data_IF_459241513526
#
_entry.id   IF_459241513526
#
_cell.length_a   1.000
_cell.length_b   1.000
_cell.length_c   1.000
_cell.angle_alpha   90.00
_cell.angle_beta   90.00
_cell.angle_gamma   90.00
#
_symmetry.space_group_name_H-M   'P 1'
#
loop_
_entity.id
_entity.type
_entity.pdbx_description
1 polymer ?
#
# COMPACT_ATOMS: atom_id res chain seq x y z
N UNK A 1 -4.80 -42.14 -5.56
CA UNK A 1 -5.12 -41.12 -6.28
C UNK A 1 -5.81 -40.06 -6.00
N UNK A 2 -5.52 -39.11 -6.19
CA UNK A 2 -6.38 -37.94 -5.26
C UNK A 2 -7.28 -37.95 -7.10
N UNK A 3 -8.83 -38.04 -6.68
CA UNK A 3 -9.14 -37.06 -8.09
C UNK A 3 -9.30 -36.30 -8.25
N UNK A 4 -9.08 -35.65 -9.67
CA UNK A 4 -8.98 -34.21 -10.00
C UNK A 4 -10.27 -33.28 -9.47
N UNK A 5 -11.06 -34.45 -8.94
CA UNK A 5 -12.30 -33.72 -8.11
C UNK A 5 -11.86 -33.03 -6.53
N UNK A 6 -11.21 -33.90 -6.28
CA UNK A 6 -10.84 -33.54 -4.60
C UNK A 6 -9.68 -32.11 -4.67
N UNK A 7 -8.62 -32.56 -5.44
CA UNK A 7 -7.93 -31.23 -6.06
C UNK A 7 -8.53 -29.96 -6.19
N UNK A 8 -9.72 -30.08 -7.10
CA UNK A 8 -10.26 -29.26 -7.58
C UNK A 8 -11.02 -28.24 -6.54
N UNK A 9 -11.57 -29.45 -5.38
CA UNK A 9 -12.07 -28.56 -4.54
C UNK A 9 -11.20 -27.64 -3.33
N UNK A 10 -10.15 -28.67 -3.10
CA UNK A 10 -9.10 -27.83 -2.40
C UNK A 10 -8.75 -26.54 -2.86
N UNK A 11 -8.29 -26.35 -3.98
CA UNK A 11 -8.29 -25.51 -4.75
C UNK A 11 -9.72 -24.36 -4.50
N UNK A 12 -10.52 -24.87 -4.71
CA UNK A 12 -11.88 -24.12 -4.12
C UNK A 12 -11.44 -23.16 -3.08
N UNK A 13 -11.45 -23.91 -2.11
CA UNK A 13 -11.18 -23.61 -0.96
C UNK A 13 -10.19 -22.67 -0.62
N UNK A 14 -9.24 -22.85 -1.31
CA UNK A 14 -7.81 -21.73 -0.94
C UNK A 14 -8.69 -19.96 -1.79
N UNK A 15 -8.93 -20.21 -3.04
CA UNK A 15 -9.93 -19.44 -3.67
C UNK A 15 -10.94 -18.53 -2.94
N UNK A 16 -11.90 -19.26 -2.13
CA UNK A 16 -12.73 -18.40 -1.52
C UNK A 16 -12.11 -18.10 -0.19
N UNK A 17 -11.06 -18.59 0.35
CA UNK A 17 -10.34 -18.31 1.76
C UNK A 17 -9.73 -16.68 1.88
N UNK A 18 -9.06 -16.90 0.23
CA UNK A 18 -8.32 -15.94 -0.20
C UNK A 18 -9.95 -14.43 -0.52
N UNK A 19 -10.58 -14.87 -1.20
CA UNK A 19 -11.70 -13.90 -1.19
C UNK A 19 -12.46 -13.05 0.00
N UNK A 20 -12.90 -14.29 1.01
CA UNK A 20 -13.55 -13.82 2.34
C UNK A 20 -12.43 -13.06 2.74
N UNK A 21 -11.06 -13.47 3.02
CA UNK A 21 -10.27 -12.45 3.97
C UNK A 21 -9.67 -11.31 3.97
N UNK A 22 -9.51 -10.96 2.26
CA UNK A 22 -9.01 -9.93 1.36
C UNK A 22 -10.74 -8.47 1.57
N UNK A 23 -11.54 -8.79 1.99
CA UNK A 23 -12.35 -8.12 2.30
C UNK A 23 -12.68 -7.29 3.00
N UNK A 24 -11.95 -7.03 4.39
CA UNK A 24 -11.93 -5.61 5.48
C UNK A 24 -10.90 -4.90 5.02
N UNK A 25 -11.43 -4.20 4.16
CA UNK A 25 -11.10 -2.63 3.35
C UNK A 25 -11.26 -1.87 5.07
N UNK A 26 -10.08 -0.97 5.44
CA UNK A 26 -10.31 -0.11 6.53
C UNK A 26 -11.13 0.91 6.39
N UNK A 27 -12.12 0.86 7.68
CA UNK A 27 -13.15 1.16 6.77
C UNK A 27 -12.88 3.24 7.47
N UNK A 28 -13.56 3.91 6.65
CA UNK A 28 -13.49 5.50 6.86
C UNK A 28 -13.80 5.61 8.08
N UNK A 29 -12.67 5.97 8.89
CA UNK A 29 -12.87 6.74 10.75
C UNK A 29 -12.12 7.75 10.53
N UNK A 30 -12.63 8.92 11.17
CA UNK A 30 -11.47 9.83 11.39
C UNK A 30 -10.63 9.41 12.64
N UNK A 31 -11.34 8.60 13.43
CA UNK A 31 -10.04 8.30 14.31
C UNK A 31 -9.38 6.97 14.28
N UNK A 32 -9.42 6.57 12.79
CA UNK A 32 -8.34 5.52 12.28
C UNK A 32 -6.84 5.89 12.65
N UNK A 33 -6.43 4.85 13.70
CA UNK A 33 -5.01 5.13 14.10
C UNK A 33 -3.75 4.23 13.78
N UNK A 34 -2.70 5.15 13.39
CA UNK A 34 -1.48 4.12 12.57
C UNK A 34 -1.45 2.63 12.78
N UNK A 35 -1.58 2.59 13.93
CA UNK A 35 -1.72 0.75 14.81
C UNK A 35 -2.88 -0.10 13.99
N UNK A 36 -3.70 0.63 13.57
CA UNK A 36 -5.04 0.22 12.60
C UNK A 36 -4.51 -0.05 11.59
N UNK A 37 -3.35 0.96 10.93
CA UNK A 37 -2.74 0.61 9.46
C UNK A 37 -1.59 -0.73 9.51
N UNK A 38 -1.05 -0.83 10.52
CA UNK A 38 -0.38 -2.02 10.75
C UNK A 38 -0.72 -2.65 11.00
N UNK A 39 -1.99 -2.98 11.37
CA UNK A 39 -2.85 -4.31 11.54
C UNK A 39 -3.23 -4.73 10.29
N UNK A 40 -4.15 -4.00 9.35
CA UNK A 40 -4.07 -4.33 8.02
C UNK A 40 -2.77 -5.13 7.30
N UNK A 41 -1.72 -4.35 7.03
CA UNK A 41 -0.34 -4.85 6.50
C UNK A 41 -0.22 -6.50 7.29
N UNK A 42 -0.22 -6.48 8.65
CA UNK A 42 -0.51 -7.95 9.29
C UNK A 42 -1.07 -8.95 8.86
N UNK A 43 -2.93 -8.57 8.36
CA UNK A 43 -3.71 -9.15 7.92
C UNK A 43 -3.47 -9.19 6.51
N UNK A 44 -2.69 -8.41 6.02
CA UNK A 44 -2.35 -8.78 4.14
C UNK A 44 -1.51 -10.17 4.35
N UNK A 45 -0.31 -9.92 5.11
CA UNK A 45 0.73 -10.71 5.10
C UNK A 45 0.02 -12.03 5.97
N UNK A 46 -0.89 -12.36 6.53
CA UNK A 46 -1.16 -14.16 7.05
C UNK A 46 -2.09 -14.29 6.19
N UNK A 47 -2.84 -13.70 5.40
CA UNK A 47 -3.47 -14.16 4.03
C UNK A 47 -3.07 -14.89 3.24
N UNK A 48 -2.25 -14.06 2.78
CA UNK A 48 -1.73 -14.32 1.17
C UNK A 48 0.14 -15.19 2.36
N UNK A 49 0.03 -15.33 3.16
CA UNK A 49 0.91 -16.30 3.65
C UNK A 49 -0.17 -18.00 3.84
N UNK A 50 -0.82 -17.72 4.44
CA UNK A 50 -2.01 -18.71 4.16
C UNK A 50 -2.54 -19.17 2.85
N UNK A 51 -2.78 -18.50 1.71
CA UNK A 51 -2.24 -18.75 0.29
C UNK A 51 -1.50 -19.37 -0.16
N UNK A 52 -0.32 -19.27 0.26
CA UNK A 52 0.69 -19.87 -0.11
C UNK A 52 0.86 -21.58 0.16
N UNK A 53 0.87 -21.61 1.57
CA UNK A 53 1.00 -22.62 2.55
C UNK A 53 -0.18 -23.68 1.57
N UNK A 54 -1.35 -23.17 1.66
CA UNK A 54 -2.58 -24.21 1.00
C UNK A 54 -1.93 -24.81 -0.49
N UNK A 55 -1.80 -23.64 -1.35
CA UNK A 55 -0.96 -23.92 -2.30
C UNK A 55 0.28 -24.55 -2.41
N UNK A 56 1.34 -24.85 -1.84
CA UNK A 56 2.27 -25.69 -1.67
C UNK A 56 1.90 -26.87 -1.07
N UNK A 57 0.79 -27.25 0.30
CA UNK A 57 0.38 -28.32 0.31
C UNK A 57 -0.67 -29.23 -0.86
N UNK A 58 -1.18 -28.37 -1.84
CA UNK A 58 -1.85 -28.93 -2.73
C UNK A 58 -0.80 -30.17 -3.63
N UNK A 59 0.47 -28.72 -3.83
CA UNK A 59 1.53 -29.81 -4.74
C UNK A 59 1.95 -30.71 -4.06
N UNK A 60 1.89 -30.77 -2.97
CA UNK A 60 2.78 -32.04 -2.21
C UNK A 60 1.82 -33.28 -2.11
N UNK A 61 0.25 -32.95 -1.86
CA UNK A 61 -0.19 -34.10 -2.00
C UNK A 61 -1.19 -34.45 -3.48
N UNK A 62 -0.65 -34.01 -4.25
CA UNK A 62 -0.63 -33.93 -5.67
C UNK A 62 0.26 -35.21 -5.85
N UNK A 63 1.56 -34.74 -5.96
CA UNK A 63 2.75 -35.56 -5.78
C UNK A 63 3.06 -36.93 -4.94
N UNK A 64 2.31 -37.15 -3.79
CA UNK A 64 2.34 -38.09 -3.35
C UNK A 64 0.69 -39.14 -3.71
N UNK A 65 -0.05 -38.86 -3.99
CA UNK A 65 -0.62 -39.16 -5.23
C UNK A 65 -0.16 -39.77 -6.59
N UNK A 66 0.76 -38.86 -6.80
CA UNK A 66 1.32 -39.59 -8.28
C UNK A 66 0.33 -39.15 -9.81
N UNK A 67 -0.59 -37.91 -9.28
CA UNK A 67 -0.86 -37.07 -9.98
C UNK A 67 -0.10 -36.73 -11.55
N UNK A 68 -1.00 -36.72 -12.75
CA UNK A 68 0.26 -36.92 -13.41
C UNK A 68 0.33 -35.23 -14.19
N UNK A 69 -0.69 -34.38 -13.44
CA UNK A 69 -0.78 -32.80 -13.46
C UNK A 69 0.02 -32.09 -12.29
N UNK A 70 0.74 -33.07 -11.35
CA UNK A 70 1.53 -32.18 -11.05
C UNK A 70 2.99 -31.22 -10.63
N UNK A 71 3.51 -31.68 -11.59
CA UNK A 71 4.82 -31.29 -12.33
C UNK A 71 4.34 -29.67 -12.75
N UNK A 72 3.14 -29.81 -13.59
CA UNK A 72 2.32 -28.50 -14.35
C UNK A 72 1.71 -27.29 -12.99
N UNK A 73 1.07 -27.80 -12.24
CA UNK A 73 0.83 -27.43 -10.97
C UNK A 73 1.82 -26.60 -10.45
N UNK A 74 2.91 -27.05 -9.74
CA UNK A 74 3.88 -27.01 -9.11
C UNK A 74 4.91 -25.81 -9.88
N UNK A 75 5.14 -25.95 -11.37
CA UNK A 75 5.35 -24.75 -11.49
C UNK A 75 4.59 -23.70 -11.71
N UNK A 76 3.85 -23.47 -11.90
CA UNK A 76 2.43 -22.56 -11.52
C UNK A 76 2.89 -21.90 -10.23
N UNK A 77 2.32 -22.86 -9.49
CA UNK A 77 2.61 -22.62 -8.22
C UNK A 77 3.80 -21.99 -7.50
N UNK A 78 5.14 -22.42 -7.85
CA UNK A 78 6.21 -21.65 -7.95
C UNK A 78 6.59 -20.09 -8.25
N UNK A 79 5.58 -20.18 -9.74
CA UNK A 79 6.07 -18.94 -10.59
C UNK A 79 5.15 -18.07 -9.29
N UNK A 80 3.72 -18.39 -9.07
CA UNK A 80 3.34 -17.46 -8.72
C UNK A 80 3.83 -16.76 -7.00
N UNK A 81 4.14 -17.76 -6.34
CA UNK A 81 4.97 -17.76 -5.00
C UNK A 81 6.07 -16.92 -5.25
N UNK A 82 6.65 -16.65 -6.18
CA UNK A 82 8.08 -16.19 -6.08
C UNK A 82 8.15 -14.79 -6.83
N UNK A 83 6.93 -14.56 -7.83
CA UNK A 83 7.10 -13.40 -8.46
C UNK A 83 5.98 -12.65 -7.81
N UNK A 84 5.45 -12.85 -6.79
CA UNK A 84 4.37 -12.16 -6.44
C UNK A 84 3.99 -12.62 -4.50
N UNK A 85 3.68 -13.76 -4.04
CA UNK A 85 3.40 -13.63 -3.03
C UNK A 85 4.21 -13.49 -1.77
N UNK A 86 5.45 -13.79 -1.55
CA UNK A 86 6.87 -13.96 -1.34
C UNK A 86 6.82 -12.35 -1.68
N UNK A 87 6.96 -11.37 -2.02
CA UNK A 87 7.37 -10.57 -2.64
C UNK A 87 6.15 -9.12 -1.54
N UNK A 88 5.00 -9.74 -1.84
CA UNK A 88 3.67 -9.14 -1.16
C UNK A 88 4.18 -9.62 0.70
N UNK A 89 4.31 -10.75 1.04
CA UNK A 89 4.36 -10.88 2.23
C UNK A 89 5.80 -10.26 3.00
N UNK A 90 6.87 -10.52 2.31
CA UNK A 90 7.86 -9.40 2.78
C UNK A 90 7.68 -7.99 2.82
N UNK A 91 7.13 -7.75 2.07
CA UNK A 91 6.90 -5.94 2.06
C UNK A 91 5.73 -5.75 3.09
N UNK A 92 4.62 -6.39 2.94
CA UNK A 92 3.82 -6.44 4.08
C UNK A 92 4.09 -6.31 5.86
N UNK A 93 5.16 -7.69 5.87
CA UNK A 93 5.34 -7.78 6.97
C UNK A 93 6.50 -6.08 7.37
N UNK A 94 7.68 -6.14 6.05
CA UNK A 94 8.28 -4.51 6.78
C UNK A 94 7.54 -3.84 6.83
N UNK A 95 6.52 -3.46 6.21
CA UNK A 95 5.40 -1.90 6.59
C UNK A 95 4.64 -2.18 7.98
N UNK A 96 4.47 -3.53 8.29
CA UNK A 96 3.59 -3.23 9.18
C UNK A 96 4.38 -3.66 10.56
N UNK A 97 5.84 -4.34 10.33
CA UNK A 97 6.72 -3.46 11.74
C UNK A 97 7.36 -2.13 11.79
N UNK A 98 7.25 -1.54 10.17
CA UNK A 98 7.76 -0.10 10.80
C UNK A 98 6.39 0.83 11.13
N UNK A 99 5.27 0.52 11.20
CA UNK A 99 4.38 1.10 11.49
C UNK A 99 4.00 0.62 13.20
N UNK A 100 3.98 -0.33 13.26
CA UNK A 100 3.65 -1.21 14.50
C UNK A 100 2.06 -1.55 14.60
N UNK A 101 2.15 -2.56 15.48
CA UNK A 101 0.85 -3.04 15.75
C UNK A 101 -0.29 -2.52 17.13
N UNK A 102 0.67 -1.67 17.74
CA UNK A 102 0.10 -1.36 18.96
C UNK A 102 0.43 0.22 18.82
N UNK A 103 -0.61 0.72 19.38
CA UNK A 103 -0.45 2.45 19.55
C UNK A 103 -2.51 3.40 19.87
N UNK A 104 -2.05 4.29 20.23
CA UNK A 104 -3.27 5.12 20.13
C UNK A 104 -3.25 6.19 19.31
N UNK A 105 -2.05 7.01 18.73
CA UNK A 105 -1.39 7.86 17.60
C UNK A 105 -2.47 7.08 16.28
N UNK A 106 -3.11 8.94 15.95
CA UNK A 106 -4.10 8.72 15.12
C UNK A 106 -3.37 8.86 13.48
N UNK A 107 -4.27 9.32 12.44
CA UNK A 107 -3.70 9.05 11.30
C UNK A 107 -2.82 10.12 11.33
N UNK A 108 -4.00 11.58 11.28
CA UNK A 108 -4.39 12.98 11.76
C UNK A 108 -3.28 13.04 13.02
N UNK A 109 -2.09 12.81 13.77
CA UNK A 109 -1.73 13.15 14.69
C UNK A 109 -1.01 14.58 14.61
N UNK A 110 -0.85 15.38 16.03
CA UNK A 110 -0.33 16.58 15.51
C UNK A 110 0.84 16.75 16.94
N UNK A 111 1.88 17.92 16.34
CA UNK A 111 2.33 18.49 17.40
C UNK A 111 1.57 19.48 18.31
N UNK A 112 2.54 19.97 19.21
CA UNK A 112 2.38 20.55 20.06
C UNK A 112 2.22 21.75 19.94
N UNK A 113 1.14 22.66 20.65
CA UNK A 113 0.96 24.44 19.46
C UNK A 113 1.70 24.70 19.42
N UNK A 114 2.32 25.69 18.25
CA UNK A 114 3.24 26.08 17.78
C UNK A 114 4.87 25.56 17.41
N UNK A 115 4.71 23.94 17.33
CA UNK A 115 5.51 22.69 17.38
C UNK A 115 5.83 22.50 15.91
N UNK A 116 6.94 22.32 15.41
CA UNK A 116 6.87 22.12 13.75
C UNK A 116 6.70 20.90 14.24
N UNK A 117 6.38 20.35 13.10
CA UNK A 117 5.77 18.61 12.37
C UNK A 117 6.80 17.29 12.86
N UNK A 118 6.49 16.38 12.87
CA UNK A 118 7.88 15.49 13.11
C UNK A 118 7.65 14.34 12.27
N UNK A 119 8.95 14.11 11.78
CA UNK A 119 9.19 13.17 10.25
C UNK A 119 8.59 11.92 10.38
N UNK A 120 9.29 11.57 11.36
CA UNK A 120 8.30 10.19 12.34
C UNK A 120 10.11 9.48 11.98
N UNK A 121 9.77 7.65 12.66
CA UNK A 121 10.70 7.25 12.58
C UNK A 121 10.51 5.71 11.71
N UNK A 122 11.62 5.06 10.57
CA UNK A 122 11.59 4.09 10.13
C UNK A 122 10.62 4.15 8.59
N UNK A 123 11.00 5.81 8.08
CA UNK A 123 10.61 6.32 6.73
C UNK A 123 10.64 5.46 5.79
N UNK A 124 12.48 5.42 5.44
CA UNK A 124 13.01 4.47 4.73
C UNK A 124 12.26 3.20 4.43
N UNK A 125 12.35 2.22 5.43
CA UNK A 125 11.98 0.92 5.53
C UNK A 125 11.13 0.88 5.32
N UNK A 126 9.61 1.81 5.69
CA UNK A 126 8.58 1.61 5.53
C UNK A 126 7.72 2.27 3.42
N UNK A 127 9.07 3.12 3.28
CA UNK A 127 9.03 3.13 1.59
C UNK A 127 9.22 2.13 1.12
N UNK A 128 10.18 1.48 1.34
CA UNK A 128 11.11 -0.01 1.16
C UNK A 128 9.74 -1.07 0.87
N UNK A 129 9.13 -1.54 1.85
CA UNK A 129 8.48 -1.90 1.93
C UNK A 129 6.99 -1.79 1.35
N UNK A 130 6.46 -0.86 0.83
CA UNK A 130 5.43 -0.54 0.22
C UNK A 130 5.70 -0.06 -1.53
N UNK A 131 6.94 -0.01 -1.49
CA UNK A 131 7.35 -0.59 -3.14
C UNK A 131 7.54 -1.53 -3.46
N UNK A 132 7.63 -2.59 -2.45
CA UNK A 132 8.50 -3.97 -2.95
C UNK A 132 6.98 -4.53 -2.73
N UNK A 133 6.11 -4.25 -2.79
CA UNK A 133 4.16 -4.51 -3.11
C UNK A 133 3.83 -4.15 -4.13
N UNK A 134 4.60 -2.60 -4.35
CA UNK A 134 3.63 -1.52 -5.48
C UNK A 134 4.39 -1.63 -6.90
N UNK A 135 5.70 -2.68 -6.50
CA UNK A 135 6.63 -2.71 -7.55
C UNK A 135 5.86 -4.25 -8.54
N UNK A 136 5.11 -5.08 -7.59
CA UNK A 136 4.41 -6.20 -8.50
C UNK A 136 2.86 -5.96 -9.21
N UNK A 137 2.74 -5.06 -7.83
CA UNK A 137 0.32 -5.20 -7.99
C UNK A 137 0.42 -4.31 -8.65
N UNK A 138 0.83 -2.89 -8.94
CA UNK A 138 0.31 -1.80 -9.47
C UNK A 138 1.44 -1.28 -10.78
N UNK A 139 0.24 -1.31 -11.62
CA UNK A 139 0.96 -0.87 -13.05
C UNK A 139 0.42 0.43 -13.13
N UNK A 140 -0.56 1.16 -12.74
CA UNK A 140 -1.56 2.24 -12.43
C UNK A 140 -0.96 3.85 -11.19
N UNK A 141 -1.38 4.84 -12.40
CA UNK A 141 -1.00 5.85 -11.59
C UNK A 141 0.45 6.56 -11.67
N UNK A 142 0.24 7.98 -11.23
CA UNK A 142 1.45 8.48 -11.42
C UNK A 142 1.94 9.50 -10.27
N UNK A 143 3.31 9.52 -9.74
CA UNK A 143 3.26 10.16 -8.87
C UNK A 143 3.83 11.69 -8.56
N UNK A 144 3.43 12.20 -10.10
CA UNK A 144 3.39 13.47 -10.58
C UNK A 144 2.00 14.23 -10.84
N UNK A 145 0.38 13.03 -10.86
CA UNK A 145 -0.54 12.79 -11.02
C UNK A 145 -1.16 15.02 -10.21
N UNK A 146 -2.26 15.39 -10.91
CA UNK A 146 -2.91 16.70 -10.34
C UNK A 146 -2.10 17.74 -10.82
N UNK A 147 -2.13 18.87 -10.44
CA UNK A 147 -1.24 20.10 -10.76
C UNK A 147 -0.45 20.61 -9.34
N UNK A 148 0.02 22.00 -9.77
CA UNK A 148 1.28 22.24 -8.92
C UNK A 148 0.37 23.60 -8.25
N UNK A 149 -0.47 23.96 -8.54
CA UNK A 149 -1.72 24.95 -8.16
C UNK A 149 -2.24 25.46 -6.70
N UNK A 150 -1.85 26.04 -6.23
CA UNK A 150 -2.50 26.70 -4.54
C UNK A 150 -3.50 26.50 -4.67
N UNK A 151 -4.54 25.86 -3.56
CA UNK A 151 -5.99 26.34 -3.70
C UNK A 151 -6.28 27.47 -2.96
N UNK A 152 -5.77 28.31 -2.36
CA UNK A 152 -6.13 30.09 -2.34
C UNK A 152 -6.55 30.53 -3.58
N UNK A 153 -5.82 30.37 -4.93
CA UNK A 153 -6.18 30.85 -5.89
C UNK A 153 -6.42 30.79 -7.14
N UNK A 154 -6.39 29.07 -6.97
CA UNK A 154 -6.49 27.90 -7.89
C UNK A 154 -5.49 28.20 -9.09
N UNK A 155 -4.10 28.90 -9.08
CA UNK A 155 -3.62 29.53 -10.64
C UNK A 155 -2.40 29.32 -10.06
N UNK A 156 -1.64 30.14 -8.57
CA UNK A 156 -0.48 30.45 -8.37
C UNK A 156 0.31 29.06 -8.16
N UNK A 157 1.46 28.77 -8.37
CA UNK A 157 2.50 27.44 -8.16
C UNK A 157 2.54 27.64 -6.83
N UNK A 158 2.51 26.28 -6.03
CA UNK A 158 3.48 26.06 -4.45
C UNK A 158 4.49 26.42 -4.93
N UNK A 159 5.15 27.08 -3.52
CA UNK A 159 6.32 27.85 -3.60
C UNK A 159 7.16 27.30 -2.81
N UNK A 160 8.56 27.23 -2.62
CA UNK A 160 9.38 26.43 -1.34
C UNK A 160 9.09 26.97 0.08
N UNK A 161 9.49 26.57 1.29
CA UNK A 161 9.33 27.15 2.49
C UNK A 161 9.82 28.34 2.52
N UNK A 162 9.10 29.56 2.74
CA UNK A 162 9.13 30.84 3.27
C UNK A 162 8.59 32.19 2.60
N UNK A 163 7.97 31.64 1.38
CA UNK A 163 6.86 32.68 0.96
C UNK A 163 5.63 31.63 0.89
N UNK A 164 4.43 32.40 1.79
CA UNK A 164 3.31 31.51 1.22
C UNK A 164 2.52 30.12 0.93
N UNK A 165 3.50 29.42 1.17
CA UNK A 165 3.43 27.96 0.69
C UNK A 165 1.81 27.37 1.43
N UNK A 166 1.24 26.58 1.09
CA UNK A 166 -0.14 26.62 1.57
C UNK A 166 -0.11 24.77 2.37
N UNK A 167 0.00 23.58 1.28
CA UNK A 167 0.39 22.29 2.04
C UNK A 167 1.55 22.03 2.13
N UNK A 168 2.86 22.50 2.04
CA UNK A 168 4.02 22.34 2.52
C UNK A 168 4.39 22.80 3.56
N UNK A 169 3.31 23.66 4.23
CA UNK A 169 4.08 23.88 5.48
C UNK A 169 3.76 22.97 6.83
N UNK A 170 2.60 21.73 6.21
CA UNK A 170 2.64 20.69 6.43
C UNK A 170 3.93 19.82 6.85
N UNK A 171 4.71 20.02 6.37
CA UNK A 171 6.16 19.05 6.29
C UNK A 171 7.43 19.48 7.01
N UNK A 172 7.23 21.56 7.40
CA UNK A 172 8.09 21.70 8.57
C UNK A 172 8.45 21.44 9.31
N UNK A 173 9.80 21.38 10.05
CA UNK A 173 9.79 20.52 11.48
C UNK A 173 10.61 21.61 12.04
N UNK A 174 10.61 22.91 12.04
CA UNK A 174 11.06 23.77 12.53
C UNK A 174 10.24 24.33 13.82
N UNK A 175 10.46 24.95 14.90
CA UNK A 175 9.66 25.71 15.92
C UNK A 175 9.04 26.23 14.57
N UNK A 176 7.45 27.09 15.07
CA UNK A 176 6.82 27.65 14.21
C UNK A 176 7.05 27.45 12.55
N UNK A 177 6.38 26.14 12.18
CA UNK A 177 6.30 25.31 10.45
C UNK A 177 5.71 26.58 9.40
N UNK A 178 5.17 28.16 10.31
CA UNK A 178 4.28 28.96 9.20
C UNK A 178 2.81 28.58 9.48
N UNK A 179 2.47 27.72 9.68
CA UNK A 179 1.19 27.25 10.07
C UNK A 179 0.26 28.00 11.30
N UNK A 180 -0.73 28.71 10.78
CA UNK A 180 -1.17 30.05 11.35
C UNK A 180 -0.41 31.33 11.79
N UNK A 181 0.65 31.36 11.27
CA UNK A 181 1.39 32.67 11.35
C UNK A 181 1.19 34.31 11.08
N UNK A 182 0.35 33.81 9.78
CA UNK A 182 -0.68 35.22 9.47
C UNK A 182 -2.34 34.53 9.64
N UNK A 183 -3.47 35.94 9.60
CA UNK A 183 -4.77 35.53 9.29
C UNK A 183 -4.72 34.51 8.45
N UNK A 184 -5.86 34.07 8.47
CA UNK A 184 -5.92 33.07 7.33
C UNK A 184 -4.98 31.53 6.88
N UNK A 185 -4.08 31.66 7.49
CA UNK A 185 -3.16 30.74 7.04
C UNK A 185 -3.13 29.10 7.26
N UNK A 186 -3.74 28.80 8.74
CA UNK A 186 -4.35 27.62 8.91
C UNK A 186 -5.41 26.97 7.98
N UNK A 187 -6.48 27.87 7.41
CA UNK A 187 -7.47 27.31 7.05
C UNK A 187 -6.99 27.54 5.45
N UNK A 188 -5.51 27.94 4.75
CA UNK A 188 -5.23 27.84 3.72
C UNK A 188 -4.57 26.52 3.12
N UNK A 189 -3.68 26.18 4.60
CA UNK A 189 -2.64 24.97 4.52
C UNK A 189 -4.11 23.71 4.52
N UNK A 190 -4.75 23.59 5.14
CA UNK A 190 -6.02 22.58 5.21
C UNK A 190 -7.06 22.53 3.97
N UNK A 191 -7.14 23.67 3.29
CA UNK A 191 -7.89 23.52 2.01
C UNK A 191 -6.90 22.82 0.95
N UNK A 192 -5.59 22.92 1.05
CA UNK A 192 -4.56 22.58 0.12
C UNK A 192 -4.48 21.50 0.01
N UNK A 193 -3.99 21.22 1.18
CA UNK A 193 -4.03 19.82 1.70
C UNK A 193 -5.49 18.92 1.42
N UNK A 194 -6.54 19.02 1.33
CA UNK A 194 -8.03 18.84 0.96
C UNK A 194 -7.89 18.72 -0.46
N UNK A 195 -7.28 19.57 -1.20
CA UNK A 195 -7.28 19.62 -2.64
C UNK A 195 -6.62 18.57 -3.26
N UNK A 196 -5.03 18.36 -2.50
CA UNK A 196 -4.48 18.02 -3.38
C UNK A 196 -4.38 16.36 -2.84
N UNK A 197 -5.12 16.17 -2.23
CA UNK A 197 -5.60 14.52 -1.85
C UNK A 197 -7.10 14.30 -2.42
N UNK A 198 -8.13 15.17 -2.83
CA UNK A 198 -9.10 15.30 -3.51
C UNK A 198 -8.65 15.11 -4.75
N UNK A 199 -7.62 15.59 -5.49
CA UNK A 199 -7.57 15.84 -6.89
C UNK A 199 -6.75 14.34 -7.50
N UNK A 200 -6.43 13.50 -6.49
CA UNK A 200 -5.92 12.43 -7.29
C UNK A 200 -6.33 11.21 -6.74
N UNK A 201 -5.80 9.99 -6.94
CA UNK A 201 -6.41 8.69 -7.12
C UNK A 201 -5.61 7.53 -5.88
N UNK A 202 -5.76 6.82 -5.55
CA UNK A 202 -5.01 6.33 -4.80
C UNK A 202 -3.66 5.55 -5.11
N UNK A 203 -3.99 5.03 -6.37
CA UNK A 203 -2.78 4.78 -6.93
C UNK A 203 -1.61 5.79 -7.75
N UNK A 204 -1.99 6.74 -7.86
CA UNK A 204 -1.13 8.17 -7.46
C UNK A 204 -0.56 8.36 -6.17
N UNK A 205 -1.04 8.29 -5.15
CA UNK A 205 -0.70 8.31 -3.93
C UNK A 205 0.66 7.21 -3.95
N UNK A 206 0.10 6.04 -3.85
CA UNK A 206 0.94 5.06 -3.67
C UNK A 206 2.38 4.98 -4.32
N UNK A 207 2.39 5.45 -5.68
CA UNK A 207 3.21 5.77 -6.71
C UNK A 207 3.88 7.10 -6.28
N UNK A 208 3.54 8.24 -5.90
CA UNK A 208 4.27 9.01 -5.08
C UNK A 208 4.99 8.83 -3.64
N UNK A 209 4.33 7.66 -3.28
CA UNK A 209 4.85 7.89 -1.65
C UNK A 209 6.23 6.68 -2.14
N UNK A 210 6.09 5.43 -3.21
CA UNK A 210 7.72 5.08 -3.60
C UNK A 210 8.56 5.49 -3.87
N UNK A 211 8.27 7.11 -5.13
CA UNK A 211 8.98 7.49 -5.27
C UNK A 211 9.68 8.99 -4.61
N UNK A 212 8.83 9.39 -3.20
CA UNK A 212 9.24 9.88 -1.96
C UNK A 212 9.83 11.17 -2.09
N UNK A 213 9.05 12.03 -3.13
CA UNK A 213 9.13 13.00 -3.68
C UNK A 213 9.18 14.21 -2.81
N UNK A 214 10.00 15.23 -2.47
CA UNK A 214 9.01 16.65 -1.90
C UNK A 214 8.68 17.46 -1.67
N UNK A 215 7.68 17.15 -1.05
CA UNK A 215 6.23 17.81 -1.15
C UNK A 215 6.23 19.05 -0.61
N UNK A 216 7.86 19.93 0.09
CA UNK A 216 7.50 21.19 0.84
C UNK A 216 8.31 22.01 -0.45
N UNK A 217 8.99 20.93 -1.94
CA UNK A 217 9.44 21.61 -2.99
C UNK A 217 8.60 22.83 -3.38
N UNK A 218 9.29 23.55 -4.26
CA UNK A 218 8.57 24.35 -5.44
C UNK A 218 7.72 23.76 -6.73
N UNK A 219 6.67 24.01 -6.78
CA UNK A 219 5.89 22.87 -7.83
C UNK A 219 5.50 21.81 -7.60
N UNK A 220 5.23 21.71 -6.09
CA UNK A 220 5.09 20.15 -5.83
C UNK A 220 3.65 20.13 -6.28
N UNK A 221 3.36 18.71 -6.98
CA UNK A 221 2.31 18.49 -7.58
C UNK A 221 1.38 17.65 -6.32
N UNK A 222 0.16 17.96 -6.78
CA UNK A 222 -1.37 17.33 -5.54
C UNK A 222 -0.76 15.76 -5.60
N UNK A 223 -0.05 14.62 -6.32
CA UNK A 223 -0.27 13.39 -6.16
C UNK A 223 1.15 13.69 -5.08
N UNK A 224 2.35 14.34 -4.92
CA UNK A 224 3.68 14.16 -4.20
C UNK A 224 2.70 14.85 -2.78
N UNK A 225 2.23 15.82 -2.61
CA UNK A 225 1.39 16.73 -1.09
C UNK A 225 0.73 15.45 -0.94
N UNK A 226 0.08 14.69 -1.42
CA UNK A 226 -1.32 13.83 -1.29
C UNK A 226 -0.16 12.16 -0.61
N UNK A 227 0.93 11.93 -1.41
CA UNK A 227 1.95 10.88 -0.81
C UNK A 227 2.20 11.38 0.54
N UNK A 228 2.91 12.41 0.78
CA UNK A 228 3.72 13.06 1.59
C UNK A 228 2.79 12.99 3.00
N UNK A 229 1.45 13.53 2.32
CA UNK A 229 0.18 13.49 3.83
C UNK A 229 0.19 12.41 4.44
N UNK A 230 0.02 10.92 3.30
CA UNK A 230 -0.48 9.20 3.59
C UNK A 230 0.87 8.97 4.25
N UNK A 231 2.16 9.42 4.20
CA UNK A 231 3.45 8.64 4.39
C UNK A 231 3.92 9.11 5.75
N UNK A 232 3.23 11.02 6.15
CA UNK A 232 3.63 11.47 8.02
C UNK A 232 2.51 10.51 8.29
N UNK A 233 1.40 10.46 8.00
CA UNK A 233 -0.37 10.13 8.60
C UNK A 233 0.64 8.57 9.39
N UNK A 234 0.82 7.81 8.31
CA UNK A 234 1.40 6.60 8.92
C UNK A 234 2.84 5.91 9.69
N UNK A 235 3.54 7.03 9.13
CA UNK A 235 5.18 6.63 9.96
C UNK A 235 4.92 6.57 11.18
N UNK A 236 6.14 5.83 12.04
CA UNK A 236 6.12 5.80 13.53
C UNK A 236 6.19 7.26 13.64
N UNK A 237 5.42 7.99 14.90
CA UNK A 237 5.88 9.11 15.53
C UNK A 237 5.81 9.92 14.62
N UNK A 238 4.99 9.82 13.50
CA UNK A 238 5.19 11.29 12.76
C UNK A 238 3.89 12.12 13.03
N UNK A 239 4.50 13.45 13.19
CA UNK A 239 3.28 14.44 13.47
C UNK A 239 3.35 15.67 12.52
N UNK A 240 2.03 15.95 11.82
CA UNK A 240 1.54 17.15 11.82
C UNK A 240 1.73 18.61 12.54
N UNK A 241 2.56 19.67 11.91
CA UNK A 241 2.43 20.94 12.83
C UNK A 241 1.50 21.28 13.56
N UNK A 242 1.46 21.73 15.05
CA UNK A 242 0.53 22.21 15.61
C UNK A 242 1.14 23.74 14.93
N UNK A 243 -0.97 24.22 15.23
CA UNK A 243 -0.77 25.71 14.97
C UNK A 243 -0.09 26.75 15.96
N UNK A 244 -0.03 27.87 15.29
CA UNK A 244 0.43 28.71 16.46
C UNK A 244 -0.44 29.90 16.83
N UNK A 245 -0.26 30.77 18.64
CA UNK A 245 -1.30 30.85 18.62
C UNK A 245 -1.79 32.11 18.34
N UNK A 246 -1.74 32.46 17.66
CA UNK A 246 -1.96 34.21 17.57
C UNK A 246 -3.18 34.31 16.44
N UNK A 247 -3.74 33.07 16.20
CA UNK A 247 -5.29 33.26 15.65
C UNK A 247 -6.01 32.29 16.13
N UNK A 248 -6.66 31.73 17.82
CA UNK A 248 -7.46 31.11 18.03
C UNK A 248 -8.73 31.09 17.33
N UNK A 249 -9.55 32.00 17.12
CA UNK A 249 -10.50 31.81 16.76
C UNK A 249 -11.16 31.31 15.46
N UNK A 250 -10.75 30.70 14.24
CA UNK A 250 -10.41 30.54 12.82
C UNK A 250 -9.43 29.35 12.51
N UNK A 251 -9.04 28.80 13.86
CA UNK A 251 -8.03 27.47 13.68
C UNK A 251 -8.49 26.50 14.02
N UNK A 252 -9.66 26.20 14.17
CA UNK A 252 -10.62 24.84 14.91
C UNK A 252 -10.57 24.07 13.73
N UNK A 253 -10.90 24.42 12.31
CA UNK A 253 -11.17 23.93 11.18
C UNK A 253 -9.88 23.27 11.03
N UNK A 254 -8.81 23.74 11.16
CA UNK A 254 -7.29 22.79 10.57
C UNK A 254 -7.17 21.37 10.63
N UNK A 255 -6.94 21.61 12.12
CA UNK A 255 -6.69 20.31 12.43
C UNK A 255 -8.02 18.93 11.86
N UNK A 256 -8.98 19.61 12.20
CA UNK A 256 -9.88 18.39 11.66
C UNK A 256 -9.86 18.09 9.89
N UNK A 257 -9.66 19.55 9.32
CA UNK A 257 -9.71 19.32 7.68
C UNK A 257 -8.18 18.68 7.50
N UNK A 258 -7.26 18.68 8.01
CA UNK A 258 -6.18 18.39 7.98
C UNK A 258 -6.50 16.45 8.40
N UNK A 259 -6.64 16.18 9.68
CA UNK A 259 -7.44 14.72 10.15
C UNK A 259 -8.06 14.25 8.71
N UNK A 260 -9.33 14.82 8.39
CA UNK A 260 -9.99 14.23 7.28
C UNK A 260 -9.02 13.93 6.06
N UNK A 261 -7.63 14.87 5.85
CA UNK A 261 -6.98 14.49 4.54
C UNK A 261 -6.46 13.18 4.68
N UNK A 262 -5.65 13.65 6.04
CA UNK A 262 -4.55 12.24 6.28
C UNK A 262 -5.58 10.80 6.26
N UNK A 263 -6.63 10.48 7.00
CA UNK A 263 -7.85 9.53 6.74
C UNK A 263 -7.93 9.47 5.58
N UNK A 264 -8.07 10.53 4.72
CA UNK A 264 -8.64 9.94 3.34
C UNK A 264 -7.71 9.62 2.19
N UNK A 265 -6.48 9.52 2.25
CA UNK A 265 -5.28 9.92 1.31
C UNK A 265 -4.62 8.67 1.86
N UNK A 266 -4.51 8.13 3.29
CA UNK A 266 -4.10 6.66 3.83
C UNK A 266 -5.40 5.71 2.98
N UNK A 267 -6.62 5.72 3.14
CA UNK A 267 -7.87 4.97 2.60
C UNK A 267 -7.77 4.76 1.43
N UNK A 268 -7.32 5.93 0.65
CA UNK A 268 -7.46 5.70 -0.99
C UNK A 268 -6.52 4.95 -1.46
N UNK A 269 -5.15 5.16 -0.70
CA UNK A 269 -4.00 4.42 -0.65
C UNK A 269 -3.98 2.91 -1.07
N UNK A 270 -4.51 2.70 0.42
CA UNK A 270 -4.81 1.10 0.98
C UNK A 270 -6.08 0.49 0.20
N UNK A 271 -7.07 1.11 -0.02
CA UNK A 271 -8.00 0.44 -0.88
C UNK A 271 -7.17 0.53 -2.38
N UNK A 272 -6.59 1.28 -3.06
CA UNK A 272 -5.55 0.54 -4.54
C UNK A 272 -5.39 -0.23 -4.03
N UNK A 273 -4.35 -0.55 -3.09
CA UNK A 273 -3.17 -1.27 -2.79
C UNK A 273 -3.83 -3.01 -2.75
N UNK A 274 -5.14 -2.81 -2.41
CA UNK A 274 -5.92 -3.94 -1.47
C UNK A 274 -6.58 -4.37 -2.82
N UNK A 275 -6.91 -3.51 -3.90
CA UNK A 275 -7.80 -4.37 -5.21
C UNK A 275 -6.47 -4.69 -6.13
N UNK A 276 -5.26 -3.94 -6.32
CA UNK A 276 -4.05 -4.37 -7.03
C UNK A 276 -3.82 -5.56 -6.46
N UNK A 277 -3.39 -6.19 -4.80
CA UNK A 277 -2.94 -7.36 -4.54
C UNK A 277 -4.21 -7.99 -5.07
N UNK A 278 -5.28 -8.21 -5.00
CA UNK A 278 -6.45 -9.06 -4.73
C UNK A 278 -6.16 -9.38 -6.87
N UNK A 279 -6.10 -8.67 -7.81
CA UNK A 279 -5.95 -8.46 -8.72
C UNK A 279 -5.00 -9.55 -9.07
N UNK A 280 -4.01 -9.42 -8.79
CA UNK A 280 -2.13 -10.24 -9.08
C UNK A 280 -2.67 -11.82 -8.45
N UNK A 281 -3.60 -11.60 -7.18
CA UNK A 281 -2.89 -12.91 -6.86
C UNK A 281 -4.24 -13.61 -7.98
N UNK A 282 -5.59 -13.20 -8.23
CA UNK A 282 -6.47 -13.57 -8.83
C UNK A 282 -6.04 -14.10 -10.21
N UNK A 283 -4.84 -13.67 -10.81
CA UNK A 283 -4.48 -13.63 -11.67
C UNK A 283 -3.55 -14.86 -12.33
N UNK A 284 -2.79 -14.69 -10.96
CA UNK A 284 -1.67 -16.35 -10.38
C UNK A 284 -2.66 -17.57 -10.12
N UNK A 285 -3.91 -17.41 -9.52
CA UNK A 285 -4.81 -18.57 -9.39
C UNK A 285 -5.29 -18.72 -10.60
N UNK A 286 -5.96 -18.34 -11.06
CA UNK A 286 -6.67 -18.85 -12.18
C UNK A 286 -5.42 -19.40 -13.10
N UNK A 287 -4.52 -18.96 -13.41
CA UNK A 287 -3.36 -19.93 -14.44
C UNK A 287 -2.76 -21.40 -13.59
N UNK A 288 -3.03 -21.00 -12.13
CA UNK A 288 -2.61 -22.48 -11.51
C UNK A 288 -3.86 -23.44 -11.64
N UNK A 289 -5.08 -22.97 -11.35
CA UNK A 289 -6.69 -23.69 -11.77
C UNK A 289 -6.45 -23.94 -13.84
N UNK A 290 -5.84 -23.37 -14.35
CA UNK A 290 -5.90 -24.39 -15.81
C UNK A 290 -4.97 -25.49 -15.59
N UNK A 291 -3.61 -25.02 -14.90
CA UNK A 291 -2.95 -26.01 -14.78
C UNK A 291 -3.01 -27.53 -14.37
N UNK A 292 -4.27 -27.00 -13.31
CA UNK A 292 -5.10 -28.30 -12.48
C UNK A 292 -5.86 -29.04 -13.81
N UNK A 293 -6.34 -28.16 -14.61
CA UNK A 293 -7.18 -28.77 -15.53
C UNK A 293 -6.83 -29.28 -16.81
N UNK A 294 -5.78 -29.02 -16.70
CA UNK A 294 -4.37 -30.15 -18.15
C UNK A 294 -5.39 -31.51 -18.39
N UNK A 295 -5.64 -31.96 -19.30
CA UNK A 295 -6.49 -33.01 -19.60
C UNK A 295 -6.01 -34.28 -19.75
N UNK A 296 -7.08 -34.92 -19.60
CA UNK A 296 -6.41 -36.85 -19.58
C UNK A 296 -6.01 -37.09 -20.98
N UNK A 297 -6.24 -36.15 -22.02
CA UNK A 297 -5.44 -36.29 -23.30
C UNK A 297 -4.43 -35.61 -23.51
N UNK A 298 -3.16 -34.91 -23.28
CA UNK A 298 -2.68 -34.23 -23.19
C UNK A 298 -1.21 -35.02 -22.82
N UNK A 299 -0.56 -34.86 -23.35
CA UNK A 299 0.73 -35.88 -23.08
C UNK A 299 1.45 -35.07 -22.13
N UNK A 300 1.18 -35.90 -21.06
CA UNK A 300 2.10 -35.11 -19.69
C UNK A 300 3.21 -34.62 -19.97
N UNK A 301 3.84 -33.65 -19.39
CA UNK A 301 5.00 -32.67 -19.78
C UNK A 301 6.03 -33.93 -19.40
N UNK A 302 6.47 -34.64 -19.57
CA UNK A 302 7.69 -35.23 -19.31
C UNK A 302 8.97 -33.99 -19.57
N UNK A 303 9.21 -34.18 -18.16
CA UNK A 303 10.80 -33.41 -17.99
C UNK A 303 11.57 -34.21 -18.80
N UNK A 304 12.54 -33.69 -20.00
CA UNK A 304 13.39 -34.23 -20.44
C UNK A 304 14.70 -34.08 -20.00
N UNK A 305 14.73 -34.88 -18.99
CA UNK A 305 15.69 -35.40 -18.63
C UNK A 305 15.82 -37.34 -18.51
N UNK A 306 16.29 -38.20 -19.52
CA UNK A 306 16.82 -39.09 -19.10
C UNK A 306 17.81 -39.09 -20.71
N UNK A 307 19.00 -39.55 -20.06
CA UNK A 307 20.33 -39.74 -20.67
C UNK A 307 20.21 -40.83 -21.79
N UNK A 308 20.44 -41.07 -22.89
CA UNK A 308 20.56 -41.87 -23.77
C UNK A 308 21.97 -42.78 -23.80
N UNK A 309 22.40 -43.65 -22.91
CA UNK A 309 23.76 -44.89 -22.79
C UNK A 309 23.19 -45.67 -23.98
N UNK A 310 23.93 -45.23 -25.10
CA UNK A 310 24.03 -45.90 -26.10
C UNK A 310 24.65 -47.50 -26.24
N UNK A 311 24.26 -48.52 -25.59
CA UNK A 311 24.80 -49.71 -25.97
C UNK A 311 24.54 -50.19 -27.16
N UNK A 312 25.22 -50.61 -28.61
CA UNK A 312 24.79 -51.45 -29.36
C UNK A 312 26.24 -52.23 -29.99
N UNK A 313 26.25 -53.37 -29.73
CA UNK A 313 27.08 -54.47 -30.41
C UNK A 313 28.80 -54.71 -29.86
#
# INVERSE_FOLDING_TARGET
MQSLVNVSEEFLNVFTSFGEMVGSVLGLNVNLKKSDVGKYFKTVQETVQGTKDKLEKIVAEMKEEKNPNAAGVESEVKKLVSEALDKIIDGAKTVGEAIGTVGSDLLGNFASQGSGGVLGTEVEKLVKGIKDIVDIVLKEGKHDAGNDKKASDGSTSRTANGGTDEAGKLFGTTSNSGVGAAAGDAKKVATDASKAVGAVTGADILQAIVKSGDAAAAGAKDATVAGAIALRAIVKDGKFPGVTATAAADNLDYTAVVKGAAVSAVSKALDALTIAIRKTIDEGLKKVKEAIKINANDTPLASENSGSGGQNQ
#
